data_IF_288884904847
#
_entry.id   IF_288884904847
#
_cell.length_a   1.000
_cell.length_b   1.000
_cell.length_c   1.000
_cell.angle_alpha   90.00
_cell.angle_beta   90.00
_cell.angle_gamma   90.00
#
_symmetry.space_group_name_H-M   'P 1'
#
loop_
_entity.id
_entity.type
_entity.pdbx_description
1 polymer ?
#
# COMPACT_ATOMS: atom_id res chain seq x y z
N UNK A 1 -26.56 -63.67 -48.02
CA UNK A 1 -25.69 -62.01 -47.54
C UNK A 1 -26.91 -61.25 -46.94
N UNK A 2 -27.28 -61.63 -46.01
CA UNK A 2 -28.68 -61.04 -45.56
C UNK A 2 -28.40 -61.37 -43.71
N UNK A 3 -28.39 -62.21 -43.85
CA UNK A 3 -27.47 -63.19 -42.12
C UNK A 3 -26.13 -62.54 -41.76
N UNK A 4 -25.87 -62.20 -42.45
CA UNK A 4 -24.29 -61.39 -42.22
C UNK A 4 -24.66 -60.30 -42.10
N UNK A 5 -25.58 -59.58 -42.47
CA UNK A 5 -26.01 -57.64 -41.91
C UNK A 5 -26.72 -58.10 -40.90
N UNK A 6 -27.40 -59.18 -40.65
CA UNK A 6 -28.01 -58.93 -39.14
C UNK A 6 -27.06 -59.00 -38.14
N UNK A 7 -26.29 -60.10 -38.02
CA UNK A 7 -24.97 -60.13 -37.26
C UNK A 7 -24.13 -59.17 -36.72
N UNK A 8 -23.94 -58.38 -38.07
CA UNK A 8 -23.38 -57.35 -37.76
C UNK A 8 -23.88 -55.96 -36.87
N UNK A 9 -25.50 -55.77 -37.38
CA UNK A 9 -26.15 -55.15 -36.73
C UNK A 9 -26.45 -55.42 -35.26
N UNK A 10 -26.55 -56.60 -34.54
CA UNK A 10 -26.44 -56.92 -33.18
C UNK A 10 -25.44 -57.10 -32.42
N UNK A 11 -24.23 -57.27 -33.13
CA UNK A 11 -22.47 -56.68 -32.61
C UNK A 11 -22.37 -55.58 -32.60
N UNK A 12 -22.82 -54.65 -33.55
CA UNK A 12 -22.88 -53.34 -33.49
C UNK A 12 -23.88 -52.93 -32.01
N UNK A 13 -24.94 -53.21 -32.49
CA UNK A 13 -26.09 -52.47 -31.17
C UNK A 13 -25.24 -52.71 -29.62
N UNK A 14 -24.54 -54.16 -29.51
CA UNK A 14 -24.20 -54.25 -28.31
C UNK A 14 -22.67 -53.35 -27.76
N UNK A 15 -22.18 -52.97 -28.94
CA UNK A 15 -20.80 -52.76 -28.61
C UNK A 15 -21.47 -51.17 -28.42
N UNK A 16 -22.57 -50.53 -28.36
CA UNK A 16 -22.78 -49.17 -28.39
C UNK A 16 -22.64 -48.40 -26.79
N UNK A 17 -23.40 -49.13 -25.98
CA UNK A 17 -23.20 -49.48 -24.72
C UNK A 17 -21.93 -49.49 -24.00
N UNK A 18 -20.87 -50.02 -24.26
CA UNK A 18 -19.65 -50.09 -23.70
C UNK A 18 -18.97 -48.94 -24.42
N UNK A 19 -19.22 -48.49 -25.42
CA UNK A 19 -18.28 -47.31 -25.97
C UNK A 19 -18.50 -45.86 -25.70
N UNK A 20 -19.96 -45.99 -25.09
CA UNK A 20 -20.44 -44.99 -24.39
C UNK A 20 -19.85 -44.58 -23.06
N UNK A 21 -19.94 -45.48 -21.99
CA UNK A 21 -19.28 -45.49 -21.14
C UNK A 21 -18.23 -45.90 -21.03
N UNK A 22 -17.26 -45.80 -22.57
CA UNK A 22 -15.66 -45.65 -22.21
C UNK A 22 -15.72 -43.86 -22.78
N UNK A 23 -16.37 -43.55 -23.33
CA UNK A 23 -16.47 -42.21 -23.92
C UNK A 23 -17.04 -41.08 -22.69
N UNK A 24 -17.70 -41.64 -22.04
CA UNK A 24 -18.01 -40.70 -20.29
C UNK A 24 -16.49 -40.78 -19.76
N UNK A 25 -15.95 -41.92 -19.47
CA UNK A 25 -15.00 -42.08 -18.60
C UNK A 25 -13.62 -41.26 -19.27
N UNK A 26 -13.30 -41.31 -20.06
CA UNK A 26 -12.57 -40.57 -20.88
C UNK A 26 -12.84 -38.71 -20.67
N UNK A 27 -14.01 -38.38 -21.29
CA UNK A 27 -14.15 -37.34 -21.15
C UNK A 27 -14.73 -36.46 -19.39
N UNK A 28 -14.60 -37.57 -18.46
CA UNK A 28 -14.26 -37.32 -17.21
C UNK A 28 -13.33 -37.00 -16.27
N UNK A 29 -12.05 -38.12 -16.61
CA UNK A 29 -11.29 -37.61 -16.82
C UNK A 29 -10.00 -36.02 -17.19
N UNK A 30 -10.72 -36.15 -18.56
CA UNK A 30 -9.98 -34.92 -19.10
C UNK A 30 -10.39 -33.95 -18.68
N UNK A 31 -12.28 -33.39 -18.06
CA UNK A 31 -12.35 -32.67 -17.46
C UNK A 31 -12.24 -32.39 -16.10
N UNK A 32 -11.64 -33.28 -15.35
CA UNK A 32 -10.82 -33.39 -13.78
C UNK A 32 -9.88 -32.74 -14.21
N UNK A 33 -8.94 -33.45 -14.90
CA UNK A 33 -7.64 -32.78 -14.82
C UNK A 33 -7.64 -31.18 -15.63
N UNK A 34 -8.38 -30.76 -16.80
CA UNK A 34 -8.83 -29.45 -16.97
C UNK A 34 -9.34 -28.58 -15.84
N UNK A 35 -10.20 -29.21 -15.05
CA UNK A 35 -10.74 -28.18 -13.61
C UNK A 35 -9.50 -28.06 -12.81
N UNK A 36 -8.49 -29.18 -12.70
CA UNK A 36 -7.69 -29.18 -11.62
C UNK A 36 -6.55 -28.58 -12.21
N UNK A 37 -6.76 -28.10 -13.37
CA UNK A 37 -5.26 -27.12 -13.45
C UNK A 37 -5.78 -25.41 -13.27
N UNK A 38 -7.05 -25.33 -13.70
CA UNK A 38 -7.91 -23.96 -13.77
C UNK A 38 -7.98 -23.77 -11.98
N UNK A 39 -8.42 -24.62 -11.01
CA UNK A 39 -8.34 -24.48 -9.84
C UNK A 39 -6.79 -24.39 -9.07
N UNK A 40 -5.87 -24.77 -9.60
CA UNK A 40 -4.23 -24.19 -9.29
C UNK A 40 -3.91 -22.82 -9.45
N UNK A 41 -4.66 -22.40 -10.85
CA UNK A 41 -4.50 -21.28 -11.75
C UNK A 41 -4.88 -20.24 -10.49
N UNK A 42 -6.49 -20.40 -10.24
CA UNK A 42 -6.97 -19.13 -9.50
C UNK A 42 -6.65 -19.21 -8.22
N UNK A 43 -6.51 -20.34 -7.16
CA UNK A 43 -5.54 -19.95 -5.74
C UNK A 43 -4.53 -19.67 -6.13
N UNK A 44 -3.40 -20.08 -6.98
CA UNK A 44 -2.53 -18.91 -7.24
C UNK A 44 -2.00 -17.81 -7.43
N UNK A 45 -3.45 -17.29 -8.37
CA UNK A 45 -3.70 -16.05 -8.55
C UNK A 45 -4.01 -15.49 -7.26
N UNK A 46 -5.05 -15.64 -6.81
CA UNK A 46 -6.05 -15.19 -5.09
C UNK A 46 -4.86 -15.15 -4.29
N UNK A 47 -4.02 -16.14 -4.24
CA UNK A 47 -2.82 -16.64 -3.44
C UNK A 47 -1.64 -14.62 -3.44
N UNK A 48 -1.43 -14.52 -4.75
CA UNK A 48 -0.51 -13.49 -5.13
C UNK A 48 -1.76 -11.80 -5.06
N UNK A 49 -2.79 -11.68 -5.26
CA UNK A 49 -3.91 -10.98 -4.89
C UNK A 49 -3.91 -10.45 -3.06
N UNK A 50 -3.89 -11.79 -2.46
CA UNK A 50 -4.32 -11.54 -1.14
C UNK A 50 -2.74 -11.17 -0.46
N UNK A 51 -1.39 -11.92 -1.32
CA UNK A 51 -0.24 -11.62 -0.83
C UNK A 51 -0.16 -9.75 -1.38
N UNK A 52 -0.65 -9.63 -2.39
CA UNK A 52 -0.46 -7.77 -2.19
C UNK A 52 -1.16 -7.02 -1.63
N UNK A 53 -2.64 -7.20 -0.98
CA UNK A 53 -3.62 -6.47 -0.20
C UNK A 53 -2.47 -6.82 1.24
N UNK A 54 -2.10 -7.81 1.81
CA UNK A 54 -1.70 -7.65 2.68
C UNK A 54 -0.15 -6.83 2.64
N UNK A 55 0.41 -6.92 1.78
CA UNK A 55 1.43 -5.71 1.41
C UNK A 55 1.24 -4.13 2.03
N UNK A 56 -0.16 -3.74 1.29
CA UNK A 56 -0.57 -2.39 0.99
C UNK A 56 -1.15 -2.32 2.44
N UNK A 57 -1.75 -3.18 3.00
CA UNK A 57 -2.45 -3.33 4.23
C UNK A 57 -1.32 -2.73 5.47
N UNK A 58 -0.66 -3.58 5.57
CA UNK A 58 1.10 -3.71 6.14
C UNK A 58 1.57 -2.42 6.50
N UNK A 59 1.69 -1.90 5.22
CA UNK A 59 1.85 -0.72 5.12
C UNK A 59 1.22 0.94 5.51
N UNK A 60 -0.26 0.40 5.64
CA UNK A 60 -0.78 1.52 6.01
C UNK A 60 -0.67 2.08 7.26
N UNK A 61 -0.17 1.39 8.68
CA UNK A 61 0.17 2.05 9.72
C UNK A 61 1.23 3.03 10.17
N UNK A 62 2.10 2.91 9.23
CA UNK A 62 3.53 3.60 8.98
C UNK A 62 3.23 4.50 8.00
N UNK A 63 2.43 4.83 6.88
CA UNK A 63 1.85 6.31 6.27
C UNK A 63 0.64 6.70 7.16
N UNK A 64 -0.38 6.12 7.60
CA UNK A 64 -0.82 6.79 8.86
C UNK A 64 -0.33 7.51 10.02
N UNK A 65 0.89 6.93 10.50
CA UNK A 65 2.01 7.58 11.58
C UNK A 65 2.37 8.77 10.73
N UNK A 66 3.20 8.81 9.89
CA UNK A 66 3.42 9.56 8.74
C UNK A 66 2.90 11.19 8.81
N UNK A 67 1.83 10.66 8.14
CA UNK A 67 0.44 11.64 8.06
C UNK A 67 0.37 12.41 9.41
N UNK A 68 0.29 11.60 10.23
CA UNK A 68 -0.42 12.54 11.80
C UNK A 68 0.67 13.40 12.33
N UNK A 69 2.04 12.99 12.17
CA UNK A 69 3.37 13.51 12.75
C UNK A 69 3.81 14.72 12.27
N UNK A 70 3.76 14.16 10.48
CA UNK A 70 3.71 15.32 9.87
C UNK A 70 2.78 16.46 9.82
N UNK A 71 1.83 16.61 10.06
CA UNK A 71 0.61 17.45 9.98
C UNK A 71 0.78 18.03 11.50
N UNK A 72 1.50 17.33 12.57
CA UNK A 72 1.74 17.68 14.14
C UNK A 72 3.18 19.01 14.08
N UNK A 73 4.24 18.06 13.37
CA UNK A 73 5.04 19.06 13.00
C UNK A 73 4.79 20.58 12.61
N UNK A 74 3.92 20.34 11.17
CA UNK A 74 3.84 21.43 10.09
C UNK A 74 2.78 22.50 11.47
N UNK A 75 2.18 21.98 12.02
CA UNK A 75 1.29 23.01 12.91
C UNK A 75 2.09 23.31 14.14
N UNK A 76 2.72 22.38 14.30
CA UNK A 76 3.61 23.00 16.02
C UNK A 76 4.74 24.03 15.69
N UNK A 77 5.26 24.03 14.22
CA UNK A 77 6.31 25.22 13.60
C UNK A 77 5.75 26.03 13.46
N UNK A 78 4.41 25.83 12.87
CA UNK A 78 3.05 27.59 12.44
C UNK A 78 3.33 28.11 13.74
N UNK A 79 2.80 27.48 14.88
CA UNK A 79 2.65 28.08 15.94
C UNK A 79 3.34 28.90 16.59
N UNK A 80 5.05 28.32 16.60
CA UNK A 80 6.07 28.89 16.50
C UNK A 80 6.32 30.07 15.76
N UNK A 81 6.19 29.72 14.89
CA UNK A 81 6.63 31.60 13.93
C UNK A 81 5.68 32.22 13.85
N UNK A 82 4.24 32.00 13.81
CA UNK A 82 3.25 33.10 14.36
C UNK A 82 2.38 33.13 15.58
N UNK A 83 2.40 32.68 15.83
CA UNK A 83 1.94 32.87 17.13
C UNK A 83 2.01 34.12 18.21
N UNK A 84 1.61 35.37 18.42
CA UNK A 84 2.04 36.54 19.36
C UNK A 84 2.28 36.14 20.77
N UNK A 85 1.47 34.66 21.33
CA UNK A 85 1.03 34.07 22.81
C UNK A 85 2.59 33.84 22.83
N UNK A 86 3.26 34.00 24.07
CA UNK A 86 4.59 33.27 24.54
C UNK A 86 3.94 32.26 25.47
N UNK A 87 3.10 32.29 25.74
CA UNK A 87 2.89 30.82 26.05
C UNK A 87 2.47 29.75 25.31
N UNK A 88 1.75 29.96 24.53
CA UNK A 88 1.72 29.15 22.82
C UNK A 88 2.78 28.88 22.66
N UNK A 89 3.62 29.78 22.45
CA UNK A 89 5.14 29.57 21.90
C UNK A 89 5.77 28.57 22.44
N UNK A 90 5.80 29.02 23.74
CA UNK A 90 6.97 27.92 24.78
C UNK A 90 5.98 26.73 24.80
N UNK A 91 5.02 26.31 25.18
CA UNK A 91 4.03 25.26 24.51
C UNK A 91 4.86 24.12 23.33
N UNK A 92 4.11 25.24 22.48
CA UNK A 92 4.98 24.50 21.02
C UNK A 92 6.51 24.47 21.18
N UNK A 93 7.17 25.14 21.86
CA UNK A 93 8.48 24.86 21.43
C UNK A 93 9.13 23.49 21.92
N UNK A 94 8.03 23.01 23.57
CA UNK A 94 8.42 21.85 23.98
C UNK A 94 7.81 21.02 23.34
N UNK A 95 6.57 21.09 22.21
CA UNK A 95 6.30 20.02 21.51
C UNK A 95 7.05 19.64 20.35
N UNK A 96 7.45 20.72 19.91
CA UNK A 96 8.39 20.50 18.52
C UNK A 96 10.11 19.74 19.16
N UNK A 97 10.91 20.17 20.33
CA UNK A 97 11.29 19.51 21.08
C UNK A 97 11.69 17.70 21.01
N UNK A 98 10.45 17.76 21.60
CA UNK A 98 9.90 16.35 21.83
C UNK A 98 9.40 15.14 20.35
N UNK A 99 8.81 15.97 19.49
CA UNK A 99 8.67 15.34 17.63
C UNK A 99 10.39 15.50 17.28
N UNK A 100 11.33 16.45 17.63
CA UNK A 100 12.72 16.59 17.22
C UNK A 100 13.18 15.45 17.53
N UNK A 101 13.02 15.10 18.88
CA UNK A 101 14.16 14.35 19.33
C UNK A 101 13.41 12.68 19.64
N UNK A 102 12.35 12.49 19.01
CA UNK A 102 11.49 11.46 19.51
C UNK A 102 10.95 10.78 18.35
N UNK A 103 9.46 10.98 18.22
CA UNK A 103 8.57 10.03 17.42
C UNK A 103 8.53 10.52 15.96
N UNK A 104 9.03 11.64 15.58
CA UNK A 104 9.27 12.17 14.44
C UNK A 104 10.73 11.28 13.33
N UNK A 105 11.28 10.95 14.16
CA UNK A 105 12.30 10.10 13.55
C UNK A 105 12.23 8.36 13.19
N UNK A 106 11.08 8.37 13.66
CA UNK A 106 10.16 6.73 13.17
C UNK A 106 9.84 6.90 11.73
N UNK A 107 9.21 8.60 11.30
CA UNK A 107 8.86 8.52 9.89
C UNK A 107 9.95 9.13 8.66
N UNK A 108 10.24 9.91 9.36
CA UNK A 108 11.28 11.00 8.80
C UNK A 108 12.08 10.64 7.65
N UNK A 109 12.65 11.07 6.47
CA UNK A 109 13.59 10.99 5.41
C UNK A 109 14.44 12.50 5.53
N UNK A 110 15.51 12.77 4.57
CA UNK A 110 16.45 13.93 4.52
C UNK A 110 15.93 14.82 4.46
N UNK A 111 15.06 15.01 3.48
CA UNK A 111 14.07 15.93 3.38
C UNK A 111 13.13 17.23 4.60
N UNK A 112 12.66 16.39 5.21
CA UNK A 112 11.78 16.70 6.28
C UNK A 112 12.93 16.93 7.18
N UNK A 113 13.66 15.78 7.67
CA UNK A 113 14.88 15.83 8.71
C UNK A 113 15.38 17.28 8.71
N UNK A 114 16.29 17.65 7.20
CA UNK A 114 17.15 18.90 7.00
C UNK A 114 15.89 20.05 7.19
N UNK A 115 14.63 20.14 7.07
CA UNK A 115 13.96 21.12 7.08
C UNK A 115 13.93 21.44 8.53
N UNK A 116 13.52 20.33 9.60
CA UNK A 116 13.50 20.32 11.22
C UNK A 116 14.75 20.67 11.66
N UNK A 117 15.51 19.99 11.12
CA UNK A 117 16.98 20.72 11.65
C UNK A 117 17.14 22.33 11.65
N UNK A 118 17.31 23.02 10.46
CA UNK A 118 16.98 24.08 9.69
C UNK A 118 16.45 24.94 10.63
N UNK A 119 15.09 24.54 11.29
CA UNK A 119 13.84 25.38 11.71
C UNK A 119 14.71 25.13 13.45
N UNK A 120 14.92 24.02 14.01
CA UNK A 120 15.43 24.01 15.10
C UNK A 120 17.18 25.15 15.33
N UNK A 121 17.17 25.11 14.32
CA UNK A 121 18.96 26.05 14.61
C UNK A 121 18.30 27.42 14.41
N UNK A 122 17.42 28.01 13.64
CA UNK A 122 17.05 29.26 13.59
C UNK A 122 16.20 29.44 15.23
N UNK A 123 15.55 28.45 15.78
CA UNK A 123 14.72 28.55 16.81
C UNK A 123 16.04 28.88 17.98
N UNK A 124 16.94 27.91 17.97
CA UNK A 124 18.06 27.95 19.44
C UNK A 124 18.79 29.25 19.12
N UNK A 125 18.82 30.33 17.78
CA UNK A 125 19.58 31.26 17.88
C UNK A 125 18.51 32.50 18.01
N UNK A 126 17.42 32.25 19.00
CA UNK A 126 16.03 33.07 18.93
C UNK A 126 15.77 33.93 18.11
N UNK A 127 15.84 33.59 16.59
CA UNK A 127 15.36 33.85 15.41
C UNK A 127 14.30 34.74 15.29
N UNK A 128 14.01 35.93 14.56
CA UNK A 128 12.69 36.73 14.65
C UNK A 128 11.55 35.56 14.08
N UNK A 129 10.48 36.11 14.01
CA UNK A 129 9.54 35.55 13.15
C UNK A 129 9.29 35.70 11.97
N UNK A 130 9.88 36.67 11.34
CA UNK A 130 10.47 37.24 9.60
C UNK A 130 11.64 35.18 9.45
N UNK A 131 12.26 34.80 9.94
CA UNK A 131 13.19 34.12 9.71
C UNK A 131 12.67 32.75 10.00
N UNK A 132 11.67 32.58 11.37
CA UNK A 132 11.20 31.48 11.03
C UNK A 132 10.11 30.75 10.65
N UNK A 133 9.06 31.86 9.63
CA UNK A 133 8.21 31.72 8.91
C UNK A 133 8.31 31.16 7.62
N UNK A 134 9.00 31.23 7.36
CA UNK A 134 9.52 30.50 6.01
C UNK A 134 10.10 28.97 6.09
N UNK A 135 11.00 28.65 6.97
CA UNK A 135 11.31 28.02 7.67
C UNK A 135 10.22 26.83 7.70
N UNK A 136 9.26 27.19 8.75
CA UNK A 136 7.82 26.15 8.90
C UNK A 136 7.50 26.21 7.46
N UNK A 137 7.12 27.24 6.46
CA UNK A 137 6.68 27.10 5.65
C UNK A 137 7.80 25.61 4.32
N UNK A 138 8.62 26.21 4.73
CA UNK A 138 9.50 25.36 4.40
C UNK A 138 9.36 23.88 4.64
N UNK A 139 9.58 23.21 6.19
CA UNK A 139 8.79 21.93 6.48
C UNK A 139 7.68 21.29 6.43
N UNK A 140 6.60 22.30 5.70
CA UNK A 140 5.30 21.55 5.33
C UNK A 140 5.56 21.45 3.87
N UNK A 141 6.53 21.97 3.28
CA UNK A 141 6.67 21.65 1.99
C UNK A 141 7.53 20.21 1.65
N UNK A 142 8.44 20.08 2.15
CA UNK A 142 9.45 19.17 2.70
C UNK A 142 8.25 17.71 3.01
N UNK A 143 7.12 18.17 4.03
CA UNK A 143 6.46 16.92 4.81
C UNK A 143 5.67 16.46 3.50
N UNK A 144 5.03 17.60 2.74
CA UNK A 144 4.18 17.13 1.42
C UNK A 144 4.53 16.37 0.31
N UNK A 145 6.22 16.81 -0.19
CA UNK A 145 6.70 16.35 -1.36
C UNK A 145 7.09 14.48 -0.49
N UNK A 146 7.39 14.63 0.83
CA UNK A 146 8.07 13.10 1.07
C UNK A 146 6.39 12.54 1.61
N UNK A 147 5.33 13.16 1.86
CA UNK A 147 3.85 11.75 1.84
C UNK A 147 3.54 11.50 0.56
N UNK A 148 4.16 12.78 -1.03
CA UNK A 148 3.57 12.41 -2.32
C UNK A 148 4.69 10.98 -2.80
N UNK A 149 5.70 11.19 -2.47
CA UNK A 149 6.75 9.82 -1.98
C UNK A 149 6.51 8.74 -2.32
N UNK A 150 5.50 8.66 -0.48
CA UNK A 150 5.60 7.43 0.36
C UNK A 150 3.97 6.82 0.04
N UNK A 151 3.45 7.77 -0.48
CA UNK A 151 2.39 7.32 -1.12
C UNK A 151 1.98 6.85 -2.68
N UNK A 152 3.22 7.23 -3.44
CA UNK A 152 3.46 6.86 -5.20
C UNK A 152 2.28 7.65 -5.33
N UNK A 153 2.01 8.95 -5.14
CA UNK A 153 1.15 10.22 -5.80
C UNK A 153 2.30 11.39 -6.22
N UNK A 154 2.03 11.63 -7.30
CA UNK A 154 2.37 12.69 -7.75
C UNK A 154 1.11 14.47 -8.22
N UNK A 155 -0.28 13.87 -7.37
CA UNK A 155 -1.29 15.19 -7.65
C UNK A 155 -0.48 15.91 -6.19
N UNK A 156 0.46 15.47 -5.25
CA UNK A 156 0.94 16.31 -4.12
C UNK A 156 1.80 16.72 -4.11
N UNK A 157 3.09 16.61 -5.11
CA UNK A 157 4.01 17.36 -5.37
C UNK A 157 4.04 18.54 -6.48
N UNK A 158 5.09 19.26 -5.80
CA UNK A 158 5.22 20.68 -5.99
C UNK A 158 5.86 21.15 -7.24
#
# INVERSE_FOLDING_TARGET
MVETTQNRLELLLKMISPLLAVGVFFWGIYTYRDTANKTAEREAAEAQRMAETRRIEATRPYLDKQLELYTEATRVTATIATSPDAEEVRQASKRFRELYWGELGLVERGSVAGAMIAFRQALDADSSQAVLKPLALKLAHACRDELALSWGTDAWKR
#
